data_IF_233051975885
#
_entry.id   IF_233051975885
#
_cell.length_a   1.000
_cell.length_b   1.000
_cell.length_c   1.000
_cell.angle_alpha   90.00
_cell.angle_beta   90.00
_cell.angle_gamma   90.00
#
_symmetry.space_group_name_H-M   'P 1'
#
loop_
_entity.id
_entity.type
_entity.pdbx_description
1 polymer ?
#
# COMPACT_ATOMS: atom_id res chain seq x y z
N UNK A 1 1.13 -9.64 35.68
CA UNK A 1 -0.03 -8.56 36.53
C UNK A 1 0.32 -6.74 35.91
N UNK A 2 -0.17 -6.08 34.64
CA UNK A 2 -0.24 -4.81 34.27
C UNK A 2 0.05 -3.94 35.18
N UNK A 3 0.75 -3.18 34.83
CA UNK A 3 0.73 -1.91 35.77
C UNK A 3 -0.60 -1.46 35.35
N UNK A 4 -1.23 -0.66 36.45
CA UNK A 4 -2.52 -0.01 36.37
C UNK A 4 -1.69 1.28 35.82
N UNK A 5 -2.53 1.92 34.42
CA UNK A 5 -1.83 3.44 34.25
C UNK A 5 -2.09 4.44 35.11
N UNK A 6 -1.60 5.43 35.80
CA UNK A 6 -1.79 6.69 36.14
C UNK A 6 -2.28 7.82 35.16
N UNK A 7 -3.61 8.40 35.30
CA UNK A 7 -4.13 9.19 34.76
C UNK A 7 -2.99 10.26 34.15
N UNK A 8 -2.06 10.54 34.50
CA UNK A 8 -1.40 11.53 33.81
C UNK A 8 -0.19 10.70 32.86
N UNK A 9 -0.23 9.49 33.24
CA UNK A 9 0.36 8.77 31.80
C UNK A 9 -0.58 8.47 30.76
N UNK A 10 -1.99 8.16 31.15
CA UNK A 10 -3.21 8.28 30.26
C UNK A 10 -2.98 9.77 28.81
N UNK A 11 -3.17 11.05 29.76
CA UNK A 11 -3.15 12.40 29.50
C UNK A 11 -2.09 12.16 28.04
N UNK A 12 -0.76 11.84 28.38
CA UNK A 12 0.38 11.51 27.51
C UNK A 12 0.25 10.69 26.36
N UNK A 13 -0.52 9.60 27.04
CA UNK A 13 -0.51 8.63 25.27
C UNK A 13 -1.38 9.20 25.11
N UNK A 14 -2.61 9.52 24.97
CA UNK A 14 -3.86 10.18 24.25
C UNK A 14 -2.91 11.28 23.73
N UNK A 15 -2.33 12.13 24.20
CA UNK A 15 -1.47 13.73 23.23
C UNK A 15 -0.66 12.82 22.22
N UNK A 16 0.50 12.14 22.59
CA UNK A 16 0.87 11.61 21.66
C UNK A 16 -0.06 10.80 20.78
N UNK A 17 -0.79 10.29 20.69
CA UNK A 17 -1.41 9.45 19.62
C UNK A 17 -2.16 10.32 19.02
N UNK A 18 -2.74 11.45 19.62
CA UNK A 18 -3.34 12.73 18.79
C UNK A 18 -2.22 13.20 17.72
N UNK A 19 -1.37 13.59 17.97
CA UNK A 19 -0.02 14.16 17.18
C UNK A 19 0.52 12.98 15.83
N UNK A 20 0.77 12.12 16.42
CA UNK A 20 0.50 11.07 15.35
C UNK A 20 -0.11 10.97 14.30
N UNK A 21 -1.86 11.20 14.43
CA UNK A 21 -3.14 10.83 13.84
C UNK A 21 -3.09 11.62 12.97
N UNK A 22 -2.39 13.16 13.31
CA UNK A 22 -2.93 14.42 13.19
C UNK A 22 -1.77 14.35 11.91
N UNK A 23 -0.60 13.53 12.03
CA UNK A 23 0.51 13.90 11.28
C UNK A 23 0.34 12.92 9.59
N UNK A 24 -0.36 11.54 10.17
CA UNK A 24 -1.06 10.57 9.12
C UNK A 24 -2.28 11.52 8.38
N UNK A 25 -3.25 12.11 8.49
CA UNK A 25 -4.03 12.99 7.91
C UNK A 25 -3.37 13.13 7.05
N UNK A 26 -2.59 13.93 7.01
CA UNK A 26 -2.20 15.45 6.18
C UNK A 26 -1.55 14.46 4.43
N UNK A 27 -1.63 12.66 5.02
CA UNK A 27 -1.07 12.20 3.69
C UNK A 27 -1.95 11.53 3.31
N UNK A 28 -3.31 12.08 3.65
CA UNK A 28 -4.57 11.00 3.65
C UNK A 28 -5.29 11.59 2.44
N UNK A 29 -6.17 10.77 1.83
CA UNK A 29 -7.14 11.67 0.83
C UNK A 29 -7.42 13.12 1.46
N UNK A 30 -7.90 14.14 0.53
CA UNK A 30 -7.98 15.29 0.71
C UNK A 30 -9.58 15.53 1.21
N UNK A 31 -9.98 14.86 -0.15
CA UNK A 31 -11.95 14.64 0.21
C UNK A 31 -11.99 14.09 1.28
N UNK A 32 -11.40 13.44 2.16
CA UNK A 32 -11.72 12.74 3.92
C UNK A 32 -11.25 13.75 4.52
N UNK A 33 -12.51 14.29 5.50
CA UNK A 33 -12.10 15.47 6.56
C UNK A 33 -11.38 14.75 7.49
N UNK A 34 -10.44 14.50 7.26
CA UNK A 34 -9.94 13.68 9.01
C UNK A 34 -9.27 14.34 10.39
N UNK A 35 -9.28 15.31 9.58
CA UNK A 35 -8.79 16.40 10.91
C UNK A 35 -10.33 16.54 11.53
N UNK A 36 -10.98 16.95 11.35
CA UNK A 36 -12.42 17.38 11.65
C UNK A 36 -13.14 16.44 12.04
N UNK A 37 -12.99 15.05 11.74
CA UNK A 37 -13.30 13.76 12.65
C UNK A 37 -12.72 13.43 13.92
N UNK A 38 -11.19 13.51 13.84
CA UNK A 38 -10.13 13.50 14.65
C UNK A 38 -10.42 14.31 16.01
N UNK A 39 -10.64 16.06 15.71
CA UNK A 39 -11.30 16.77 16.59
C UNK A 39 -12.65 16.79 17.24
N UNK A 40 -13.30 15.88 16.56
CA UNK A 40 -14.38 15.29 17.64
C UNK A 40 -14.28 14.55 18.25
N UNK A 41 -13.91 13.42 17.81
CA UNK A 41 -13.15 12.59 18.52
C UNK A 41 -13.45 12.91 20.01
N UNK A 42 -12.08 13.27 19.67
CA UNK A 42 -11.41 13.76 21.39
C UNK A 42 -12.27 14.95 21.79
N UNK A 43 -12.84 15.51 21.13
CA UNK A 43 -14.50 16.76 21.69
C UNK A 43 -15.27 15.86 22.31
N UNK A 44 -15.68 14.75 21.75
CA UNK A 44 -16.62 13.77 22.83
C UNK A 44 -16.50 13.02 24.09
N UNK A 45 -15.20 13.15 23.83
CA UNK A 45 -14.23 11.99 25.00
C UNK A 45 -13.80 12.99 26.29
N UNK A 46 -13.86 14.05 25.63
CA UNK A 46 -13.18 15.50 26.93
C UNK A 46 -13.09 15.35 28.35
N UNK A 47 -14.50 14.74 28.35
CA UNK A 47 -15.05 14.27 29.43
C UNK A 47 -15.36 13.50 30.71
N UNK A 48 -14.51 12.25 30.12
CA UNK A 48 -14.39 11.12 30.72
C UNK A 48 -13.85 11.19 32.05
N UNK A 49 -13.69 10.43 32.61
CA UNK A 49 -13.09 10.87 34.14
C UNK A 49 -12.92 9.08 34.54
N UNK A 50 -13.44 8.21 34.34
CA UNK A 50 -12.92 6.67 34.26
C UNK A 50 -12.11 6.37 33.38
N UNK A 51 -10.77 6.02 34.36
CA UNK A 51 -9.82 4.86 33.75
C UNK A 51 -9.99 4.00 33.06
N UNK A 52 -10.79 3.29 32.83
CA UNK A 52 -11.43 1.92 31.93
C UNK A 52 -11.88 2.48 30.71
N UNK A 53 -12.73 3.66 30.46
CA UNK A 53 -13.37 4.27 29.41
C UNK A 53 -12.31 4.99 28.68
N UNK A 54 -11.14 5.79 29.27
CA UNK A 54 -10.36 6.16 28.75
C UNK A 54 -9.14 5.52 28.05
N UNK A 55 -8.76 3.97 28.48
CA UNK A 55 -8.23 3.06 27.86
C UNK A 55 -8.69 3.02 26.45
N UNK A 56 -10.23 2.66 26.58
CA UNK A 56 -10.75 2.19 25.92
C UNK A 56 -11.33 2.70 24.17
N UNK A 57 -10.90 4.48 24.95
CA UNK A 57 -10.79 5.29 23.91
C UNK A 57 -9.47 5.34 23.30
N UNK A 58 -8.58 5.25 23.93
CA UNK A 58 -6.92 5.32 23.54
C UNK A 58 -7.00 4.05 22.56
N UNK A 59 -6.80 2.78 22.89
CA UNK A 59 -7.20 1.81 21.82
C UNK A 59 -7.87 2.24 20.90
N UNK A 60 -9.24 2.34 20.98
CA UNK A 60 -9.63 3.13 19.61
C UNK A 60 -9.06 3.75 18.72
N UNK A 61 -8.51 5.03 19.22
CA UNK A 61 -7.24 5.70 18.48
C UNK A 61 -6.43 4.93 18.10
N UNK A 62 -5.53 3.91 18.30
CA UNK A 62 -4.44 3.17 18.17
C UNK A 62 -5.13 2.27 16.94
N UNK A 63 -6.32 1.69 17.21
CA UNK A 63 -6.54 0.76 16.33
C UNK A 63 -7.14 1.89 14.37
N UNK A 64 -7.39 3.24 14.95
CA UNK A 64 -7.85 4.14 13.85
C UNK A 64 -6.58 4.13 13.20
N UNK A 65 -5.12 4.55 13.85
CA UNK A 65 -4.20 4.29 13.70
C UNK A 65 -3.71 3.45 12.95
N UNK A 66 -3.54 1.91 12.86
CA UNK A 66 -3.28 0.76 12.23
C UNK A 66 -4.11 0.40 11.42
N UNK A 67 -5.61 1.27 11.14
CA UNK A 67 -6.35 0.79 9.93
C UNK A 67 -5.63 2.21 8.87
N UNK A 68 -5.59 3.42 9.24
CA UNK A 68 -5.22 4.67 8.33
C UNK A 68 -3.59 3.92 7.50
N UNK A 69 -2.81 3.31 8.00
CA UNK A 69 -1.61 2.71 7.73
C UNK A 69 -1.69 1.58 6.95
N UNK A 70 -3.06 0.80 7.43
CA UNK A 70 -2.98 -0.31 6.40
C UNK A 70 -3.47 0.09 4.69
N UNK A 71 -4.69 0.66 5.23
CA UNK A 71 -5.06 1.77 3.97
C UNK A 71 -4.54 2.42 3.11
N UNK A 72 -2.89 3.16 3.57
CA UNK A 72 -2.70 3.76 3.06
C UNK A 72 -1.15 2.57 2.25
N UNK A 73 -0.96 1.41 2.74
CA UNK A 73 0.04 0.30 2.20
C UNK A 73 -0.59 -0.26 0.96
N UNK A 74 -1.94 -0.34 1.27
CA UNK A 74 -2.94 -1.29 0.38
C UNK A 74 -2.91 -0.18 -0.82
N UNK A 75 -3.15 1.03 -0.97
CA UNK A 75 -3.10 2.29 -2.12
C UNK A 75 -2.20 2.14 -2.66
N UNK A 76 -0.74 2.02 -1.90
CA UNK A 76 0.43 1.87 -2.68
C UNK A 76 0.55 0.82 -3.08
N UNK A 77 0.27 -0.54 -3.07
CA UNK A 77 0.41 -1.67 -3.60
C UNK A 77 -0.52 -2.16 -4.32
N UNK A 78 -2.20 -1.03 -4.42
CA UNK A 78 -2.69 -0.90 -5.85
C UNK A 78 -1.91 -0.22 -7.38
N UNK A 79 -1.41 0.95 -6.73
CA UNK A 79 -0.39 1.63 -7.62
C UNK A 79 0.78 0.82 -8.13
N UNK A 80 1.65 0.49 -7.75
CA UNK A 80 2.45 -0.51 -7.77
C UNK A 80 2.11 -1.61 -8.74
N UNK A 81 1.20 -2.40 -8.25
CA UNK A 81 0.23 -3.35 -9.39
C UNK A 81 0.27 -3.23 -10.71
N UNK A 82 -0.38 -1.59 -10.54
CA UNK A 82 -0.78 -1.11 -11.88
C UNK A 82 0.04 -0.94 -12.49
N UNK A 83 1.47 -0.40 -12.23
CA UNK A 83 2.13 -0.22 -13.16
C UNK A 83 3.52 -1.30 -13.50
N UNK A 84 3.09 -2.61 -12.86
CA UNK A 84 3.72 -3.68 -13.06
C UNK A 84 3.37 -4.92 -13.41
N UNK A 85 2.19 -4.77 -14.37
CA UNK A 85 1.83 -5.43 -15.06
C UNK A 85 2.55 -6.88 -14.93
N UNK A 86 2.26 -8.32 -14.18
CA UNK A 86 2.92 -9.22 -14.40
C UNK A 86 3.37 -9.79 -15.52
N UNK A 87 4.49 -9.26 -16.04
CA UNK A 87 4.69 -9.99 -17.44
C UNK A 87 5.58 -11.35 -17.25
N UNK A 88 4.80 -11.95 -16.23
CA UNK A 88 5.77 -13.66 -16.15
C UNK A 88 4.38 -14.92 -15.70
N UNK A 89 3.17 -14.70 -16.68
CA UNK A 89 3.38 -15.86 -17.50
C UNK A 89 4.46 -15.97 -18.41
N UNK A 90 5.37 -17.34 -18.05
CA UNK A 90 6.72 -17.96 -18.49
C UNK A 90 5.76 -18.69 -19.78
N UNK A 91 5.57 -17.70 -20.56
CA UNK A 91 5.82 -18.20 -22.24
C UNK A 91 7.34 -17.82 -22.45
N UNK A 92 8.05 -18.07 -22.07
CA UNK A 92 9.57 -18.20 -22.82
C UNK A 92 9.36 -19.43 -23.98
N UNK A 93 9.24 -18.96 -25.41
CA UNK A 93 8.77 -19.72 -26.27
C UNK A 93 10.30 -18.80 -27.04
N UNK A 94 11.32 -19.31 -27.19
CA UNK A 94 12.69 -18.55 -28.00
C UNK A 94 12.03 -19.04 -29.00
N UNK A 95 12.55 -17.81 -30.08
CA UNK A 95 12.67 -17.79 -31.56
C UNK A 95 13.25 -18.86 -32.15
N UNK A 96 11.92 -19.70 -32.43
CA UNK A 96 12.78 -20.84 -33.43
C UNK A 96 13.62 -20.03 -34.45
N UNK A 97 15.28 -19.95 -34.52
CA UNK A 97 15.68 -19.54 -36.06
C UNK A 97 15.43 -21.08 -36.97
N UNK A 98 14.97 -21.15 -37.38
CA UNK A 98 14.33 -22.12 -38.11
C UNK A 98 15.53 -21.96 -39.67
N UNK A 99 16.61 -22.59 -39.38
CA UNK A 99 17.88 -22.48 -39.96
C UNK A 99 17.53 -23.21 -41.64
N UNK A 100 16.82 -22.22 -42.43
CA UNK A 100 17.91 -23.08 -43.55
C UNK A 100 17.17 -24.45 -44.46
N UNK A 101 16.64 -24.63 -44.98
CA UNK A 101 16.77 -25.41 -46.66
C UNK A 101 15.34 -25.19 -47.53
N UNK A 102 15.79 -24.52 -48.62
CA UNK A 102 14.94 -24.74 -49.96
C UNK A 102 15.86 -25.26 -50.32
N UNK A 103 16.17 -26.46 -50.61
CA UNK A 103 17.03 -26.38 -52.09
C UNK A 103 16.36 -26.26 -52.92
N UNK A 104 16.69 -25.49 -54.76
CA UNK A 104 16.41 -25.43 -55.30
C UNK A 104 17.54 -25.89 -56.42
N UNK A 105 17.09 -27.47 -56.91
CA UNK A 105 18.61 -28.28 -57.45
C UNK A 105 19.17 -27.47 -59.19
N UNK A 106 19.69 -27.76 -59.52
CA UNK A 106 20.07 -26.96 -60.49
C UNK A 106 19.62 -27.79 -62.41
N UNK A 107 19.71 -26.62 -63.10
CA UNK A 107 19.54 -26.45 -64.72
C UNK A 107 20.26 -26.13 -65.29
N UNK A 108 21.61 -26.72 -66.00
CA UNK A 108 22.22 -26.69 -67.09
C UNK A 108 21.81 -25.50 -68.12
N UNK A 109 22.47 -24.90 -68.51
CA UNK A 109 22.90 -24.60 -69.80
C UNK A 109 24.17 -24.19 -70.18
N UNK A 110 24.82 -24.75 -71.06
CA UNK A 110 26.46 -24.86 -71.61
C UNK A 110 26.52 -23.73 -72.94
N UNK A 111 27.61 -22.65 -72.51
CA UNK A 111 27.80 -21.66 -73.20
C UNK A 111 28.64 -22.97 -74.94
N UNK A 112 27.96 -22.35 -76.20
CA UNK A 112 28.99 -22.27 -77.30
C UNK A 112 29.05 -20.84 -77.83
N UNK A 113 30.32 -20.16 -77.89
CA UNK A 113 30.80 -20.10 -79.38
C UNK A 113 30.53 -19.57 -80.34
N UNK A 114 31.11 -18.70 -81.15
CA UNK A 114 32.59 -18.20 -81.07
C UNK A 114 32.34 -16.56 -81.32
#
# INVERSE_FOLDING_TARGET
MAARPSVSSQRLRALALYKELHRLGRDYEASYDFHGKLRKLYENNRHLTDEAEIEKAIQFGEYIKNETLALYSLRKYRHLKRMYPSGSDGSSSPPVESSSSTGSSPSSLPAMGS
#
